data_IF_556055287873
#
_entry.id   IF_556055287873
#
_cell.length_a   1.000
_cell.length_b   1.000
_cell.length_c   1.000
_cell.angle_alpha   90.00
_cell.angle_beta   90.00
_cell.angle_gamma   90.00
#
_symmetry.space_group_name_H-M   'P 1'
#
loop_
_entity.id
_entity.type
_entity.pdbx_description
1 polymer ?
#
# COMPACT_ATOMS: atom_id res chain seq x y z
N UNK A 1 -8.08 16.62 -3.23
CA UNK A 1 -7.44 16.87 -1.64
C UNK A 1 -7.90 15.71 -0.96
N UNK A 2 -6.35 15.08 0.17
CA UNK A 2 -7.41 14.44 1.09
C UNK A 2 -7.96 15.04 2.03
N UNK A 3 -8.62 14.00 2.69
CA UNK A 3 -9.21 14.69 3.57
C UNK A 3 -8.33 14.43 5.31
N UNK A 4 -8.27 16.10 5.97
CA UNK A 4 -7.74 15.76 7.30
C UNK A 4 -8.01 14.69 8.26
N UNK A 5 -8.38 14.36 8.15
CA UNK A 5 -9.34 12.90 9.17
C UNK A 5 -7.73 11.89 8.62
N UNK A 6 -8.21 11.54 7.39
CA UNK A 6 -7.44 10.24 6.53
C UNK A 6 -6.60 10.25 6.66
N UNK A 7 -5.85 11.81 6.29
CA UNK A 7 -4.33 11.90 6.65
C UNK A 7 -3.80 12.08 7.84
N UNK A 8 -4.70 12.35 8.83
CA UNK A 8 -4.51 12.11 10.85
C UNK A 8 -4.02 10.58 10.74
N UNK A 9 -5.02 9.67 10.61
CA UNK A 9 -4.93 8.16 10.78
C UNK A 9 -3.64 7.76 9.96
N UNK A 10 -3.45 8.27 8.84
CA UNK A 10 -2.34 7.48 7.66
C UNK A 10 -0.83 8.09 8.85
N UNK A 11 -0.69 9.45 9.16
CA UNK A 11 0.24 9.81 9.83
C UNK A 11 0.27 8.60 11.60
N UNK A 12 -0.37 8.66 12.06
CA UNK A 12 -0.71 8.04 13.78
C UNK A 12 -0.77 6.92 13.27
N UNK A 13 -0.81 6.07 12.56
CA UNK A 13 -1.45 4.47 12.14
C UNK A 13 0.14 3.81 11.49
N UNK A 14 0.44 4.86 10.15
CA UNK A 14 1.67 3.77 9.70
C UNK A 14 3.10 5.00 10.07
N UNK A 15 3.01 6.17 9.94
CA UNK A 15 4.18 6.94 10.14
C UNK A 15 4.79 7.03 11.52
N UNK A 16 4.07 6.97 12.45
CA UNK A 16 4.81 7.19 13.86
C UNK A 16 5.11 5.54 14.34
N UNK A 17 4.43 4.84 13.98
CA UNK A 17 4.78 3.39 14.38
C UNK A 17 5.88 2.77 14.10
N UNK A 18 6.30 3.43 12.45
CA UNK A 18 7.26 3.28 11.57
C UNK A 18 8.66 3.25 11.98
N UNK A 19 8.61 4.95 12.83
CA UNK A 19 10.10 5.24 13.21
C UNK A 19 10.43 4.81 14.54
N UNK A 20 9.21 4.72 15.62
CA UNK A 20 9.34 4.50 16.65
C UNK A 20 9.20 2.99 16.99
N UNK A 21 8.35 2.02 16.36
CA UNK A 21 8.84 0.66 16.86
C UNK A 21 9.26 -0.45 15.58
N UNK A 22 8.59 -0.14 14.10
CA UNK A 22 8.92 -0.78 13.20
C UNK A 22 10.46 -1.26 12.53
N UNK A 23 10.94 0.09 12.27
CA UNK A 23 12.22 0.65 11.65
C UNK A 23 13.17 -0.14 12.41
N UNK A 24 13.34 0.04 13.59
CA UNK A 24 14.67 -1.30 14.22
C UNK A 24 14.68 -2.29 14.17
N UNK A 25 13.59 -3.04 14.25
CA UNK A 25 13.21 -4.55 14.45
C UNK A 25 13.55 -5.29 12.74
N UNK A 26 13.27 -4.34 11.74
CA UNK A 26 13.46 -4.61 10.39
C UNK A 26 13.88 -3.60 9.50
N UNK A 27 15.88 -3.68 9.74
CA UNK A 27 16.36 -2.59 8.59
C UNK A 27 16.52 -2.66 7.35
N UNK A 28 16.11 -4.32 7.24
CA UNK A 28 15.70 -4.62 5.60
C UNK A 28 14.45 -4.74 4.96
N UNK A 29 13.26 -4.53 5.54
CA UNK A 29 11.94 -4.63 5.45
C UNK A 29 11.15 -5.98 5.10
N UNK A 30 11.52 -6.97 5.31
CA UNK A 30 11.51 -8.24 4.98
C UNK A 30 10.04 -9.10 6.17
N UNK A 31 9.08 -8.39 5.90
CA UNK A 31 7.74 -8.77 6.36
C UNK A 31 7.09 -9.84 6.12
N UNK A 32 6.32 -10.46 7.07
CA UNK A 32 5.95 -12.04 6.45
C UNK A 32 4.38 -11.85 5.97
N UNK A 33 4.59 -11.87 4.68
CA UNK A 33 2.85 -12.11 3.99
C UNK A 33 2.34 -12.91 4.23
N UNK A 34 2.73 -13.89 5.09
CA UNK A 34 2.09 -15.17 4.84
C UNK A 34 1.65 -14.96 6.77
N UNK A 35 1.20 -13.88 7.19
CA UNK A 35 0.58 -13.60 8.52
C UNK A 35 -0.72 -13.63 8.06
N UNK A 36 -1.31 -14.56 9.15
CA UNK A 36 -2.83 -15.11 8.76
C UNK A 36 -3.77 -13.74 8.70
N UNK A 37 -4.07 -12.77 9.28
CA UNK A 37 -4.55 -11.75 9.14
C UNK A 37 -4.64 -11.05 8.20
N UNK A 38 -3.14 -11.18 7.43
CA UNK A 38 -3.06 -10.72 6.04
C UNK A 38 -3.64 -11.27 5.07
N UNK A 39 -3.44 -12.79 4.87
CA UNK A 39 -3.73 -13.65 4.24
C UNK A 39 -5.40 -13.28 4.04
N UNK A 40 -5.86 -12.89 5.50
CA UNK A 40 -7.52 -12.88 5.68
C UNK A 40 -8.12 -12.22 5.07
N UNK A 41 -7.69 -10.97 5.27
CA UNK A 41 -7.95 -9.37 4.63
C UNK A 41 -7.69 -9.74 3.05
N UNK A 42 -6.52 -10.28 2.50
CA UNK A 42 -6.22 -10.40 1.08
C UNK A 42 -7.54 -11.44 0.30
N UNK A 43 -7.72 -12.32 0.92
CA UNK A 43 -9.13 -13.34 0.37
C UNK A 43 -10.15 -12.66 0.70
N UNK A 44 -10.74 -11.93 2.04
CA UNK A 44 -12.30 -11.63 2.01
C UNK A 44 -12.50 -10.45 0.97
N UNK A 45 -11.00 -9.17 0.64
CA UNK A 45 -11.36 -8.20 -0.03
C UNK A 45 -10.65 -8.28 -1.20
N UNK A 46 -10.82 -9.79 -1.87
CA UNK A 46 -9.90 -9.86 -3.29
C UNK A 46 -8.86 -9.36 -3.74
N UNK A 47 -7.84 -9.17 -2.79
CA UNK A 47 -6.92 -8.51 -2.66
C UNK A 47 -6.12 -8.47 -3.93
N UNK A 48 -5.95 -7.95 -4.63
CA UNK A 48 -4.96 -7.97 -5.95
C UNK A 48 -3.07 -7.17 -5.74
N UNK A 49 -2.45 -8.34 -5.31
CA UNK A 49 -1.17 -8.35 -5.14
C UNK A 49 -0.16 -8.67 -5.99
N UNK A 50 0.87 -7.83 -6.44
CA UNK A 50 1.34 -7.91 -7.74
C UNK A 50 3.27 -7.01 -7.08
N UNK A 51 4.14 -7.95 -7.17
CA UNK A 51 5.67 -7.30 -7.13
C UNK A 51 6.03 -7.28 -8.02
N UNK A 52 6.94 -6.15 -8.88
CA UNK A 52 7.43 -5.67 -10.20
C UNK A 52 8.85 -5.69 -10.14
N UNK A 53 9.59 -5.75 -11.02
CA UNK A 53 10.92 -5.72 -10.86
C UNK A 53 11.52 -4.63 -11.02
N UNK A 54 10.84 -3.13 -11.57
CA UNK A 54 10.84 -1.90 -11.71
C UNK A 54 9.92 -1.35 -11.93
N UNK A 55 10.04 -0.04 -11.94
CA UNK A 55 9.00 1.07 -11.62
C UNK A 55 7.86 0.72 -13.21
N UNK A 56 8.76 0.74 -14.46
CA UNK A 56 8.19 0.79 -15.51
C UNK A 56 7.37 -0.24 -15.60
N UNK A 57 7.35 -1.96 -15.07
CA UNK A 57 6.99 -2.99 -14.52
C UNK A 57 5.81 -2.48 -14.25
N UNK A 58 5.92 -2.25 -12.67
CA UNK A 58 4.36 -1.29 -11.60
C UNK A 58 3.64 -0.48 -12.56
N UNK A 59 4.00 0.18 -13.32
CA UNK A 59 3.27 1.49 -14.28
C UNK A 59 2.38 0.54 -14.90
N UNK A 60 3.11 -0.28 -15.79
CA UNK A 60 2.55 -1.20 -16.91
C UNK A 60 1.32 -2.10 -16.58
N UNK A 61 1.52 -2.81 -15.51
CA UNK A 61 1.12 -3.89 -14.59
C UNK A 61 -0.50 -3.28 -14.12
N UNK A 62 0.16 -1.86 -13.47
CA UNK A 62 -1.06 -1.18 -12.64
C UNK A 62 -1.93 -0.63 -14.01
N UNK A 63 -1.42 -0.36 -15.04
CA UNK A 63 -2.30 0.16 -16.21
C UNK A 63 -3.09 -0.78 -16.79
N UNK A 64 -2.35 -1.81 -16.83
CA UNK A 64 -3.18 -3.31 -17.41
C UNK A 64 -4.65 -3.64 -16.20
N UNK A 65 -3.78 -3.70 -15.09
CA UNK A 65 -5.21 -3.97 -14.09
C UNK A 65 -6.17 -3.07 -14.05
N UNK A 66 -6.14 -1.40 -14.24
CA UNK A 66 -6.69 -0.53 -14.56
C UNK A 66 -7.73 -0.73 -15.50
N UNK A 67 -7.43 -1.33 -16.65
CA UNK A 67 -7.87 -1.81 -18.38
C UNK A 67 -8.71 -2.54 -18.26
N UNK A 68 -8.20 -3.34 -16.83
CA UNK A 68 -9.01 -4.64 -16.59
C UNK A 68 -10.80 -4.64 -15.95
N UNK A 69 -10.56 -3.07 -15.63
CA UNK A 69 -11.75 -2.61 -15.08
C UNK A 69 -11.62 -3.62 -13.87
N UNK A 70 -11.33 -3.31 -12.91
CA UNK A 70 -11.05 -3.97 -11.77
C UNK A 70 -12.55 -4.05 -10.85
N UNK A 71 -13.02 -5.04 -10.30
CA UNK A 71 -13.97 -4.69 -9.75
C UNK A 71 -14.13 -3.83 -8.65
N UNK A 72 -15.44 -2.80 -8.15
CA UNK A 72 -15.57 -1.86 -6.93
C UNK A 72 -15.01 -2.59 -6.07
N UNK A 73 -15.36 -3.52 -5.05
CA UNK A 73 -14.54 -4.44 -4.23
C UNK A 73 -13.20 -4.44 -4.35
N UNK A 74 -12.51 -4.70 -5.31
CA UNK A 74 -11.17 -5.55 -5.20
C UNK A 74 -10.33 -4.14 -5.14
N UNK A 75 -9.16 -4.62 -4.26
CA UNK A 75 -8.07 -3.69 -3.73
C UNK A 75 -7.06 -3.92 -4.78
N UNK A 76 -6.17 -3.20 -5.15
CA UNK A 76 -5.01 -3.27 -5.65
C UNK A 76 -3.66 -2.53 -5.39
N UNK A 77 -2.37 -3.61 -4.92
CA UNK A 77 -1.65 -3.44 -4.60
C UNK A 77 0.05 -3.66 -5.71
N UNK A 78 0.63 -2.84 -5.67
CA UNK A 78 1.55 -3.27 -6.92
C UNK A 78 2.69 -2.25 -6.50
N UNK A 79 3.91 -3.16 -6.16
CA UNK A 79 4.83 -2.40 -5.48
C UNK A 79 6.44 -3.08 -6.57
N UNK A 80 7.55 -2.28 -6.03
CA UNK A 80 8.70 -2.38 -7.34
C UNK A 80 9.85 -3.08 -6.05
N UNK A 81 10.41 -4.26 -6.45
CA UNK A 81 11.80 -4.73 -6.02
C UNK A 81 12.31 -5.85 -6.35
N UNK A 82 13.48 -6.19 -6.39
CA UNK A 82 14.51 -7.44 -6.04
C UNK A 82 14.21 -8.50 -5.57
N UNK A 83 13.20 -9.21 -5.49
CA UNK A 83 13.10 -10.76 -4.66
C UNK A 83 12.92 -11.09 -3.35
N UNK A 84 13.68 -10.27 -2.52
CA UNK A 84 13.24 -9.94 -1.15
C UNK A 84 12.31 -9.92 -0.80
N UNK A 85 11.01 -9.61 -1.24
CA UNK A 85 9.61 -9.13 -1.05
C UNK A 85 9.74 -7.54 -1.05
N UNK A 86 9.66 -6.80 -2.32
CA UNK A 86 9.25 -5.75 -2.82
C UNK A 86 9.39 -4.48 -1.31
N UNK A 87 10.68 -4.58 -1.27
CA UNK A 87 11.26 -4.13 0.73
C UNK A 87 10.08 -3.42 1.38
N UNK A 88 9.41 -4.20 1.67
CA UNK A 88 7.90 -3.70 2.63
C UNK A 88 7.13 -2.72 1.88
N UNK A 89 5.66 -3.36 1.68
CA UNK A 89 4.44 -3.05 1.97
C UNK A 89 4.48 -1.49 2.42
N UNK A 90 4.52 -1.67 3.45
CA UNK A 90 4.53 -0.97 5.08
C UNK A 90 5.75 0.73 4.55
N UNK A 91 6.93 0.34 4.15
CA UNK A 91 7.74 1.09 3.50
C UNK A 91 7.12 2.01 3.01
N UNK A 92 6.92 1.48 1.69
CA UNK A 92 6.09 2.02 0.56
C UNK A 92 4.84 3.01 0.72
N UNK A 93 4.05 2.32 1.77
CA UNK A 93 2.74 3.23 2.27
C UNK A 93 2.72 4.41 3.33
N UNK A 94 4.20 4.15 3.93
CA UNK A 94 5.42 4.84 5.14
C UNK A 94 5.52 6.37 4.17
N UNK A 95 6.71 5.84 3.19
CA UNK A 95 6.90 6.91 2.58
C UNK A 95 6.09 7.71 1.54
N UNK A 96 4.68 7.30 1.20
CA UNK A 96 3.64 8.00 0.18
C UNK A 96 2.96 8.63 1.33
N UNK A 97 3.29 8.50 2.48
CA UNK A 97 2.59 9.32 4.08
C UNK A 97 3.53 10.45 3.93
N UNK A 98 4.66 10.16 3.73
CA UNK A 98 5.54 11.12 4.60
C UNK A 98 5.78 12.26 3.71
N UNK A 99 6.10 12.08 2.22
CA UNK A 99 6.24 12.57 1.29
C UNK A 99 4.95 13.33 0.81
N UNK A 100 3.76 13.50 1.42
CA UNK A 100 2.23 13.91 1.02
C UNK A 100 2.32 13.26 -0.65
N UNK A 101 2.33 11.51 -0.73
CA UNK A 101 2.25 11.60 -1.73
C UNK A 101 1.02 10.37 -1.81
N UNK A 102 -0.01 10.94 -1.20
CA UNK A 102 -1.78 10.34 -0.50
C UNK A 102 -2.54 10.94 -1.19
N UNK A 103 -3.36 10.11 -2.34
CA UNK A 103 -4.29 11.13 -2.91
C UNK A 103 -5.99 10.23 -2.24
N UNK A 104 -6.59 10.86 -2.62
CA UNK A 104 -8.43 10.48 -2.92
C UNK A 104 -8.87 10.42 -3.98
N UNK A 105 -9.48 9.49 -4.62
CA UNK A 105 -9.56 9.23 -6.15
C UNK A 105 -11.16 8.48 -5.98
N UNK A 106 -11.90 8.92 -6.64
CA UNK A 106 -13.58 8.67 -7.19
C UNK A 106 -12.90 8.00 -8.37
N UNK A 107 -13.60 6.67 -7.99
CA UNK A 107 -13.59 5.84 -9.14
C UNK A 107 -15.08 5.19 -9.41
N UNK A 108 -16.14 5.30 -10.88
CA UNK A 108 -17.80 5.40 -10.34
C UNK A 108 -17.72 5.75 -9.25
N UNK A 109 -18.52 5.25 -8.37
CA UNK A 109 -19.55 5.67 -6.96
C UNK A 109 -18.59 4.97 -5.77
N UNK A 110 -17.20 4.54 -5.71
CA UNK A 110 -16.46 4.24 -4.68
C UNK A 110 -15.03 5.30 -4.73
N UNK A 111 -14.43 5.41 -3.65
CA UNK A 111 -13.72 6.30 -3.34
C UNK A 111 -12.43 5.46 -3.25
N UNK A 112 -11.26 5.53 -3.41
CA UNK A 112 -9.63 5.01 -3.28
C UNK A 112 -8.97 6.08 -2.77
N UNK A 113 -8.17 5.23 -1.88
CA UNK A 113 -7.10 5.88 -1.42
C UNK A 113 -5.56 5.29 -1.97
N UNK A 114 -4.89 6.49 -2.96
CA UNK A 114 -3.81 5.99 -3.60
C UNK A 114 -2.58 6.50 -2.95
N UNK A 115 -1.42 5.41 -3.09
CA UNK A 115 -0.59 5.51 -2.32
C UNK A 115 0.69 5.43 -3.51
N UNK A 116 1.49 6.83 -3.51
CA UNK A 116 2.32 6.56 -4.68
C UNK A 116 3.81 7.34 -4.22
N UNK A 117 4.65 7.24 -4.78
CA UNK A 117 5.84 8.33 -5.11
C UNK A 117 6.03 9.07 -6.10
N UNK A 118 7.16 9.94 -6.43
CA UNK A 118 7.34 10.77 -7.54
C UNK A 118 9.05 10.17 -7.66
N UNK A 119 10.03 10.17 -8.71
CA UNK A 119 10.95 9.64 -8.99
C UNK A 119 10.96 10.65 -10.17
N UNK A 120 12.12 11.63 -10.19
CA UNK A 120 12.43 11.90 -11.95
C UNK A 120 10.95 12.30 -12.78
N UNK A 121 10.23 13.25 -12.22
CA UNK A 121 8.93 13.84 -12.65
C UNK A 121 7.85 12.74 -13.09
N UNK A 122 8.17 11.56 -12.63
CA UNK A 122 7.24 9.83 -12.54
C UNK A 122 6.68 9.93 -11.74
N UNK A 123 5.19 9.83 -11.90
CA UNK A 123 4.33 9.16 -10.94
C UNK A 123 4.67 7.63 -10.44
N UNK A 124 5.29 7.11 -9.38
CA UNK A 124 5.30 5.60 -9.28
C UNK A 124 4.03 5.46 -8.38
N UNK A 125 3.44 4.43 -8.92
CA UNK A 125 2.14 3.94 -7.87
C UNK A 125 2.41 2.92 -7.30
N UNK A 126 2.01 2.75 -6.02
CA UNK A 126 2.15 1.41 -4.78
C UNK A 126 1.33 0.58 -4.02
N UNK A 127 0.07 1.74 -4.14
CA UNK A 127 -1.14 1.02 -3.65
C UNK A 127 -2.18 1.61 -4.27
N UNK A 128 -3.59 1.13 -4.32
CA UNK A 128 -4.35 1.69 -4.30
C UNK A 128 -5.82 1.10 -3.40
N UNK A 129 -7.01 1.60 -2.60
CA UNK A 129 -6.95 0.38 -1.82
C UNK A 129 -8.65 1.31 -1.28
N UNK A 130 -9.81 0.85 -1.39
CA UNK A 130 -10.92 1.42 -1.28
C UNK A 130 -10.75 2.03 0.26
N UNK A 131 -11.36 3.40 -0.03
CA UNK A 131 -11.18 3.90 1.15
C UNK A 131 -12.00 3.46 2.55
N UNK A 132 -13.24 2.76 2.54
CA UNK A 132 -13.91 2.33 3.28
C UNK A 132 -13.02 0.67 3.98
N UNK A 133 -12.33 0.60 3.03
CA UNK A 133 -11.11 -1.06 3.22
C UNK A 133 -9.58 -0.27 4.52
N UNK A 134 -9.62 1.21 4.45
CA UNK A 134 -8.25 1.65 5.16
C UNK A 134 -7.80 1.08 6.02
N UNK A 135 -8.78 1.11 6.95
CA UNK A 135 -8.62 0.79 8.42
C UNK A 135 -7.98 -0.97 8.56
N UNK A 136 -8.99 -1.64 8.53
CA UNK A 136 -8.58 -3.18 8.04
C UNK A 136 -7.80 -3.57 7.11
N UNK A 137 -7.27 -3.03 6.18
CA UNK A 137 -5.84 -2.78 5.16
C UNK A 137 -4.84 -2.02 6.42
N UNK A 138 -4.66 -1.37 6.87
CA UNK A 138 -3.51 -0.72 7.99
C UNK A 138 -3.31 -1.72 8.64
N UNK A 139 -4.54 -2.55 9.49
CA UNK A 139 -4.12 -3.86 10.61
C UNK A 139 -3.69 -4.70 9.94
N UNK A 140 -4.17 -4.85 8.66
CA UNK A 140 -3.65 -6.15 8.19
C UNK A 140 -1.90 -6.04 7.88
N UNK A 141 -2.09 -4.86 7.12
CA UNK A 141 -0.21 -4.55 6.94
C UNK A 141 0.91 -4.74 8.71
N UNK A 142 0.16 -4.39 9.36
CA UNK A 142 0.53 -4.62 10.84
C UNK A 142 1.08 -5.42 11.69
N UNK A 143 0.32 -6.86 10.64
CA UNK A 143 0.09 -8.23 10.97
C UNK A 143 1.51 -8.77 10.97
N UNK A 144 1.71 -8.30 9.35
CA UNK A 144 3.57 -8.64 8.26
C UNK A 144 4.52 -8.11 9.47
N UNK A 145 4.15 -7.40 10.53
CA UNK A 145 5.45 -7.43 11.03
C UNK A 145 6.12 -8.43 12.00
N UNK A 146 6.98 -9.34 11.82
CA UNK A 146 7.36 -10.43 12.88
C UNK A 146 7.98 -9.85 13.84
N UNK A 147 7.16 -9.87 14.80
CA UNK A 147 7.38 -9.87 16.21
C UNK A 147 6.68 -8.35 16.90
N UNK A 148 5.97 -8.27 17.22
CA UNK A 148 5.20 -7.52 18.25
C UNK A 148 4.44 -7.87 19.18
#
# INVERSE_FOLDING_TARGET
>A
MLDRKIAADLYLDLLVPWETKIKPLDPKGNFDLRAKAFIEFKRTNDLQFKVEKTGADSDLAISGLLACEPKAEQILIVAKGDNSGARSLWRHARNSVAHSHVDKVKIKNKYFIVFSASNKNKKLLYARIQASKLKEFIAAMKSTVKNV
#
